data_IF_075685430173
#
_entry.id   IF_075685430173
#
_cell.length_a   1.000
_cell.length_b   1.000
_cell.length_c   1.000
_cell.angle_alpha   90.00
_cell.angle_beta   90.00
_cell.angle_gamma   90.00
#
_symmetry.space_group_name_H-M   'P 1'
#
loop_
_entity.id
_entity.type
_entity.pdbx_description
1 polymer ?
#
# COMPACT_ATOMS: atom_id res chain seq x y z
N UNK A 1 -7.72 7.58 -22.44
CA UNK A 1 -6.47 8.14 -22.19
C UNK A 1 -6.64 8.47 -20.39
N UNK A 2 -7.27 9.61 -20.26
CA UNK A 2 -7.48 10.09 -18.54
C UNK A 2 -8.01 8.96 -17.50
N UNK A 3 -8.53 7.89 -18.02
CA UNK A 3 -8.72 6.81 -17.22
C UNK A 3 -7.95 6.05 -16.58
N UNK A 4 -6.68 5.73 -17.68
CA UNK A 4 -5.44 4.58 -17.49
C UNK A 4 -4.51 5.63 -16.90
N UNK A 5 -4.76 7.13 -17.12
CA UNK A 5 -3.66 7.81 -16.14
C UNK A 5 -4.22 7.83 -14.64
N UNK A 6 -5.23 7.83 -14.13
CA UNK A 6 -5.77 7.87 -13.00
C UNK A 6 -5.93 6.27 -12.89
N UNK A 7 -6.12 5.37 -13.30
CA UNK A 7 -5.86 3.96 -12.82
C UNK A 7 -4.58 4.12 -12.35
N UNK A 8 -3.66 4.20 -13.33
CA UNK A 8 -1.71 4.45 -13.01
C UNK A 8 -1.45 4.97 -11.90
N UNK A 9 -2.24 6.50 -11.17
CA UNK A 9 -1.61 7.15 -10.20
C UNK A 9 -2.48 5.87 -8.79
N UNK A 10 -3.35 5.63 -8.96
CA UNK A 10 -3.84 5.14 -7.86
C UNK A 10 -3.24 3.63 -7.56
N UNK A 11 -3.07 2.86 -8.37
CA UNK A 11 -1.87 1.88 -8.64
C UNK A 11 -0.83 2.06 -8.08
N UNK A 12 0.06 3.16 -8.37
CA UNK A 12 1.35 3.70 -7.61
C UNK A 12 1.01 4.04 -6.27
N UNK A 13 -0.35 4.34 -5.70
CA UNK A 13 -0.73 5.03 -4.86
C UNK A 13 -1.05 3.35 -3.57
N UNK A 14 -1.15 2.50 -4.44
CA UNK A 14 -1.35 1.14 -3.42
C UNK A 14 0.02 0.42 -3.16
N UNK A 15 0.95 0.73 -4.67
CA UNK A 15 2.60 0.49 -3.99
C UNK A 15 2.85 1.15 -3.06
N UNK A 16 2.62 2.55 -2.80
CA UNK A 16 3.87 3.12 -1.97
C UNK A 16 2.84 2.83 0.13
N UNK A 17 1.98 2.62 -0.72
CA UNK A 17 0.54 2.39 0.64
C UNK A 17 0.93 0.49 0.75
N UNK A 18 1.55 -0.34 0.19
CA UNK A 18 2.03 -2.02 0.41
C UNK A 18 3.03 -1.36 0.99
N UNK A 19 4.25 -0.51 0.22
CA UNK A 19 5.56 -0.40 0.87
C UNK A 19 5.68 -0.31 2.67
N UNK A 20 4.60 1.14 2.58
CA UNK A 20 4.54 1.37 3.86
C UNK A 20 3.84 0.33 5.18
N UNK A 21 2.81 -0.40 4.63
CA UNK A 21 2.81 -1.80 5.58
C UNK A 21 3.26 -2.99 5.55
N UNK A 22 4.09 -3.62 4.30
CA UNK A 22 5.29 -4.28 4.54
C UNK A 22 6.46 -4.40 5.15
N UNK A 23 6.71 -3.16 4.84
CA UNK A 23 8.23 -2.98 5.51
C UNK A 23 8.76 -2.02 6.76
N UNK A 24 7.48 -0.73 6.06
CA UNK A 24 8.15 0.48 6.82
C UNK A 24 6.81 0.89 8.17
N UNK A 25 6.10 -0.21 8.79
CA UNK A 25 5.19 -0.05 9.56
C UNK A 25 5.38 0.13 10.66
N UNK A 26 6.34 -0.39 11.01
CA UNK A 26 7.25 0.24 12.30
C UNK A 26 8.05 0.94 12.63
N UNK A 27 8.40 1.92 11.64
CA UNK A 27 9.26 2.45 11.66
C UNK A 27 9.53 4.19 11.28
N UNK A 28 9.78 5.28 11.47
CA UNK A 28 9.44 6.18 11.31
C UNK A 28 8.63 7.12 10.62
N UNK A 29 8.86 6.08 9.44
CA UNK A 29 7.74 6.76 7.90
C UNK A 29 6.55 6.38 8.54
N UNK A 30 6.41 4.70 8.77
CA UNK A 30 5.29 4.38 8.61
C UNK A 30 3.83 5.15 10.24
N UNK A 31 5.28 5.33 10.82
CA UNK A 31 4.18 6.04 12.08
C UNK A 31 4.29 7.55 11.96
N UNK A 32 4.36 7.86 11.20
CA UNK A 32 4.29 9.20 10.78
C UNK A 32 2.79 9.43 9.68
N UNK A 33 2.98 8.06 8.96
CA UNK A 33 2.31 8.18 7.77
C UNK A 33 0.48 7.84 8.58
N UNK A 34 0.66 7.02 9.18
CA UNK A 34 -0.46 6.14 9.95
C UNK A 34 -0.68 6.39 11.39
N UNK A 35 0.22 7.61 12.18
CA UNK A 35 -0.41 8.52 13.20
C UNK A 35 -0.43 7.23 14.12
N UNK A 36 0.25 6.24 14.35
CA UNK A 36 0.37 4.71 15.32
C UNK A 36 1.22 5.00 16.52
N UNK A 37 1.57 4.64 17.88
CA UNK A 37 2.43 4.65 18.30
C UNK A 37 3.46 3.57 17.94
N UNK A 38 4.63 3.59 18.79
CA UNK A 38 5.58 2.92 18.51
C UNK A 38 4.96 1.25 18.92
N UNK A 39 4.21 1.15 20.10
CA UNK A 39 3.74 0.02 20.86
C UNK A 39 2.55 -0.71 19.92
N UNK A 40 1.84 -0.07 19.41
CA UNK A 40 0.28 0.07 18.55
C UNK A 40 1.22 -0.70 17.55
N UNK A 41 2.31 -0.23 16.68
CA UNK A 41 2.54 -0.41 15.29
C UNK A 41 3.53 -1.57 15.23
N UNK A 42 3.94 -2.45 16.48
CA UNK A 42 4.77 -3.78 17.01
C UNK A 42 3.05 -4.33 16.96
N UNK A 43 2.17 -4.37 17.86
CA UNK A 43 1.29 -5.21 18.19
C UNK A 43 0.17 -5.07 16.67
N UNK A 44 0.39 -4.46 16.02
CA UNK A 44 -0.22 -4.61 14.70
C UNK A 44 0.24 -5.11 13.51
N UNK A 45 1.48 -5.22 13.29
CA UNK A 45 2.42 -5.31 12.37
C UNK A 45 2.10 -6.38 11.50
N UNK A 46 1.34 -7.47 11.99
CA UNK A 46 0.82 -8.84 10.87
C UNK A 46 -0.24 -8.60 10.16
N UNK A 47 -1.26 -7.41 11.27
CA UNK A 47 -2.46 -7.38 10.42
C UNK A 47 -2.06 -6.35 9.33
N UNK A 48 -1.25 -5.18 9.62
CA UNK A 48 -0.61 -4.47 8.58
C UNK A 48 -0.18 -5.09 7.52
N UNK A 49 1.07 -5.59 7.40
CA UNK A 49 1.55 -7.26 6.28
C UNK A 49 0.97 -7.67 5.24
N UNK A 50 -0.69 -8.12 6.29
CA UNK A 50 -1.51 -8.59 5.33
C UNK A 50 -2.28 -7.50 5.02
N UNK A 51 -2.85 -6.02 5.31
CA UNK A 51 -3.48 -5.02 4.71
C UNK A 51 -2.48 -5.02 3.31
N UNK A 52 -1.04 -4.85 3.17
CA UNK A 52 -0.31 -4.36 2.38
C UNK A 52 -0.30 -5.65 1.27
N UNK A 53 -0.31 -6.90 1.77
CA UNK A 53 -0.40 -7.93 0.54
C UNK A 53 -1.54 -7.60 -0.45
N UNK A 54 -2.80 -7.28 0.74
CA UNK A 54 -4.25 -6.57 0.04
C UNK A 54 -3.55 -5.50 -0.66
N UNK A 55 -3.18 -4.57 -0.56
CA UNK A 55 -3.09 -3.60 -1.35
C UNK A 55 -2.00 -3.79 -2.77
N UNK A 56 -1.29 -5.16 -2.64
CA UNK A 56 0.14 -5.57 -3.25
C UNK A 56 -1.22 -6.04 -4.80
N UNK A 57 -2.00 -6.66 -4.27
CA UNK A 57 -2.66 -7.35 -5.27
C UNK A 57 -3.58 -6.19 -5.46
N UNK A 58 -4.03 -5.36 -5.50
CA UNK A 58 -5.20 -4.61 -6.44
C UNK A 58 -4.21 -3.88 -6.92
N UNK A 59 -2.54 -3.59 -6.82
CA UNK A 59 -2.15 -2.88 -7.79
C UNK A 59 -1.30 -3.31 -8.78
N UNK A 60 -1.81 -4.59 -8.57
CA UNK A 60 -1.03 -5.81 -9.93
C UNK A 60 -2.67 -6.18 -10.79
N UNK A 61 -3.71 -6.09 -9.94
CA UNK A 61 -4.86 -5.53 -10.64
C UNK A 61 -4.84 -4.68 -11.57
N UNK A 62 -4.57 -3.20 -11.38
CA UNK A 62 -4.66 -1.96 -11.88
C UNK A 62 -3.68 -2.18 -13.16
N UNK A 63 -2.39 -2.90 -13.01
CA UNK A 63 -1.47 -2.85 -13.40
C UNK A 63 -2.04 -3.70 -15.22
N UNK A 64 -2.48 -4.79 -14.74
CA UNK A 64 -3.52 -6.02 -15.59
C UNK A 64 -4.13 -5.14 -16.39
N UNK A 65 -5.06 -4.52 -15.79
CA UNK A 65 -6.39 -3.75 -16.67
C UNK A 65 -5.45 -3.18 -17.81
N UNK A 66 -4.78 -2.09 -17.27
CA UNK A 66 -3.98 -1.32 -17.93
C UNK A 66 -2.90 -2.14 -19.28
N UNK A 67 -2.56 -2.37 -19.22
CA UNK A 67 -1.89 -3.90 -20.12
C UNK A 67 -2.75 -4.38 -20.95
N UNK A 68 -3.95 -4.82 -20.43
CA UNK A 68 -4.80 -5.54 -21.42
C UNK A 68 -5.86 -5.01 -21.55
N UNK A 69 -6.00 -3.51 -22.21
CA UNK A 69 -7.27 -2.81 -22.08
C UNK A 69 -6.64 -1.64 -23.06
#
# INVERSE_FOLDING_TARGET
>A
MLANILIALIGLLHVYILVLEMFLWDKPAGLKAFGNSPEKAQLTKVLAQNQGLYNGFLAAGFILVIVCT
#
